data_IF_189667318609
#
_entry.id   IF_189667318609
#
_cell.length_a   1.000
_cell.length_b   1.000
_cell.length_c   1.000
_cell.angle_alpha   90.00
_cell.angle_beta   90.00
_cell.angle_gamma   90.00
#
_symmetry.space_group_name_H-M   'P 1'
#
loop_
_entity.id
_entity.type
_entity.pdbx_description
1 polymer ?
#
# COMPACT_ATOMS: atom_id res chain seq x y z
N UNK A 1 63.01 -9.79 -20.81
CA UNK A 1 62.48 -10.28 -19.71
C UNK A 1 61.86 -9.85 -18.89
N UNK A 2 60.67 -10.46 -18.85
CA UNK A 2 59.53 -10.20 -18.08
C UNK A 2 58.75 -11.16 -17.55
N UNK A 3 58.66 -11.35 -16.09
CA UNK A 3 58.19 -11.97 -15.26
C UNK A 3 56.93 -11.49 -14.54
N UNK A 4 56.02 -12.27 -15.11
CA UNK A 4 54.50 -12.44 -14.87
C UNK A 4 54.41 -12.93 -13.51
N UNK A 5 54.10 -11.74 -12.38
CA UNK A 5 53.70 -12.57 -11.25
C UNK A 5 51.81 -12.69 -11.35
N UNK A 6 51.48 -14.05 -11.47
CA UNK A 6 49.99 -14.07 -11.17
C UNK A 6 49.64 -14.53 -9.70
N UNK A 7 49.16 -13.30 -8.48
CA UNK A 7 48.95 -14.12 -7.39
C UNK A 7 47.34 -15.32 -7.67
N UNK A 8 46.93 -16.15 -7.30
CA UNK A 8 46.25 -17.03 -6.88
C UNK A 8 45.52 -16.53 -5.53
N UNK A 9 44.21 -16.33 -5.92
CA UNK A 9 43.16 -16.11 -4.69
C UNK A 9 42.70 -17.21 -4.73
N UNK A 10 42.99 -17.90 -3.21
CA UNK A 10 41.90 -18.89 -3.00
C UNK A 10 40.93 -18.39 -2.26
N UNK A 11 39.37 -19.18 -2.47
CA UNK A 11 38.30 -19.08 -1.81
C UNK A 11 38.28 -19.47 -0.49
N UNK A 12 37.79 -18.98 0.63
CA UNK A 12 37.71 -19.46 1.60
C UNK A 12 36.39 -20.33 2.09
N UNK A 13 36.41 -21.02 2.93
CA UNK A 13 34.93 -21.93 3.00
C UNK A 13 33.76 -20.74 3.50
N UNK A 14 32.73 -21.12 2.86
CA UNK A 14 31.68 -19.97 3.67
C UNK A 14 31.34 -20.55 4.68
N UNK A 15 31.02 -19.86 5.77
CA UNK A 15 30.36 -19.92 7.22
C UNK A 15 28.80 -21.18 6.98
N UNK A 16 29.16 -21.85 7.97
CA UNK A 16 28.01 -22.85 7.13
C UNK A 16 26.83 -22.72 8.83
N UNK A 17 27.19 -21.41 9.31
CA UNK A 17 26.29 -20.98 10.32
C UNK A 17 25.31 -19.60 10.36
N UNK A 18 25.54 -18.99 8.94
CA UNK A 18 24.13 -18.06 8.09
C UNK A 18 22.95 -19.21 7.01
N UNK A 19 23.90 -19.93 6.41
CA UNK A 19 22.91 -20.77 5.68
C UNK A 19 21.29 -21.71 6.64
N UNK A 20 22.05 -21.80 8.00
CA UNK A 20 21.18 -22.61 8.83
C UNK A 20 20.12 -21.93 9.19
N UNK A 21 20.29 -20.67 9.79
CA UNK A 21 19.36 -19.69 10.02
C UNK A 21 18.22 -18.96 8.79
N UNK A 22 18.78 -19.20 7.90
CA UNK A 22 17.81 -18.74 6.77
C UNK A 22 16.51 -19.70 6.21
N UNK A 23 17.68 -21.49 6.44
CA UNK A 23 16.60 -22.24 6.35
C UNK A 23 16.05 -22.61 6.92
N UNK A 24 15.45 -22.34 8.56
CA UNK A 24 14.68 -22.21 9.64
C UNK A 24 14.00 -21.00 9.70
N UNK A 25 13.82 -19.60 9.26
CA UNK A 25 13.40 -18.79 9.27
C UNK A 25 12.16 -18.51 7.71
N UNK A 26 13.07 -19.60 6.57
CA UNK A 26 12.20 -20.06 5.58
C UNK A 26 11.17 -21.29 5.77
N UNK A 27 11.80 -22.74 6.70
CA UNK A 27 10.47 -23.04 6.78
C UNK A 27 9.38 -23.02 7.92
N UNK A 28 9.69 -21.65 8.44
CA UNK A 28 8.81 -21.78 9.23
C UNK A 28 7.41 -20.59 8.92
N UNK A 29 7.60 -20.04 7.96
CA UNK A 29 7.01 -19.39 6.97
C UNK A 29 6.30 -19.71 6.02
N UNK A 30 6.74 -21.01 5.45
CA UNK A 30 6.55 -21.91 4.41
C UNK A 30 5.44 -23.16 4.90
N UNK A 31 5.70 -23.04 6.22
CA UNK A 31 5.03 -24.20 7.15
C UNK A 31 3.21 -23.60 7.28
N UNK A 32 3.09 -22.30 7.49
CA UNK A 32 1.66 -21.62 8.11
C UNK A 32 1.27 -21.26 6.83
N UNK A 33 1.65 -21.00 5.37
CA UNK A 33 0.93 -20.43 4.24
C UNK A 33 0.28 -22.04 3.45
N UNK A 34 0.46 -23.05 4.14
CA UNK A 34 0.21 -24.52 3.46
C UNK A 34 -1.38 -24.48 3.40
N UNK A 35 -2.12 -23.95 4.16
CA UNK A 35 -3.35 -23.89 4.89
C UNK A 35 -4.52 -23.02 4.22
N UNK A 36 -4.00 -21.99 2.59
CA UNK A 36 -4.64 -21.36 2.23
C UNK A 36 -5.73 -22.03 1.57
N UNK A 37 -6.60 -21.96 1.23
CA UNK A 37 -7.98 -22.55 0.04
C UNK A 37 -7.71 -22.23 -1.34
N UNK A 38 -7.74 -23.92 -1.86
CA UNK A 38 -6.73 -23.53 -3.20
C UNK A 38 -7.55 -22.79 -4.45
N UNK A 39 -9.15 -22.34 -3.85
CA UNK A 39 -10.02 -21.49 -5.03
C UNK A 39 -9.61 -19.49 -4.21
N UNK A 40 -9.10 -18.81 -5.43
CA UNK A 40 -9.30 -17.55 -5.34
C UNK A 40 -11.22 -17.39 -4.93
N UNK A 41 -11.60 -16.49 -4.25
CA UNK A 41 -13.07 -16.13 -4.41
C UNK A 41 -13.58 -16.04 -5.56
N UNK A 42 -14.48 -16.58 -5.55
CA UNK A 42 -15.20 -16.87 -7.08
C UNK A 42 -16.23 -15.35 -7.62
N UNK A 43 -16.43 -14.77 -6.23
CA UNK A 43 -16.89 -13.76 -6.15
C UNK A 43 -16.62 -12.35 -5.52
N UNK A 44 -16.21 -11.12 -6.52
CA UNK A 44 -15.71 -10.12 -5.85
C UNK A 44 -16.66 -9.15 -6.32
N UNK A 45 -17.06 -8.62 -5.27
CA UNK A 45 -18.32 -7.49 -5.67
C UNK A 45 -17.74 -5.86 -5.62
N UNK A 46 -16.17 -5.76 -5.92
CA UNK A 46 -16.23 -4.09 -6.09
C UNK A 46 -16.03 -3.73 -7.14
N UNK A 47 -17.30 -2.90 -7.98
CA UNK A 47 -16.65 -2.58 -9.44
C UNK A 47 -15.69 -1.43 -9.46
N UNK A 48 -15.20 -1.06 -8.54
CA UNK A 48 -14.30 -0.03 -8.56
C UNK A 48 -13.08 -0.23 -7.19
N UNK A 49 -12.08 0.71 -6.95
CA UNK A 49 -11.18 0.86 -5.68
C UNK A 49 -10.87 2.13 -5.73
N UNK A 50 -12.72 3.07 -5.02
CA UNK A 50 -12.48 4.55 -4.73
C UNK A 50 -11.72 5.23 -3.53
N UNK A 51 -12.16 3.35 -2.36
CA UNK A 51 -12.04 3.84 -1.28
C UNK A 51 -11.55 2.50 -0.95
N UNK A 52 -10.74 2.51 0.49
CA UNK A 52 -11.01 1.36 0.99
C UNK A 52 -11.90 0.62 1.42
N UNK A 53 -12.99 1.24 1.50
CA UNK A 53 -14.41 1.13 2.17
C UNK A 53 -14.70 0.19 1.52
N UNK A 54 -14.60 0.22 -0.10
CA UNK A 54 -15.28 -0.54 -1.16
C UNK A 54 -14.95 -1.85 -1.24
N UNK A 55 -13.87 -2.13 -0.52
CA UNK A 55 -13.65 -3.28 -0.19
C UNK A 55 -14.35 -4.51 0.35
N UNK A 56 -14.39 -4.11 1.15
CA UNK A 56 -14.99 -4.38 2.86
C UNK A 56 -13.84 -5.07 3.66
N UNK A 57 -14.25 -5.75 4.80
CA UNK A 57 -13.56 -6.56 5.39
C UNK A 57 -13.11 -7.95 4.38
N UNK A 58 -14.53 -8.78 3.80
CA UNK A 58 -14.06 -9.80 2.56
C UNK A 58 -13.08 -9.20 1.92
N UNK A 59 -13.56 -8.23 1.12
CA UNK A 59 -12.50 -7.83 -0.26
C UNK A 59 -10.74 -7.27 0.16
N UNK A 60 -10.55 -6.89 1.55
CA UNK A 60 -9.40 -6.36 1.71
C UNK A 60 -8.61 -8.16 1.67
N UNK A 61 -9.96 -9.12 2.80
CA UNK A 61 -8.92 -10.20 3.43
C UNK A 61 -8.54 -10.70 1.59
N UNK A 62 -9.96 -11.24 0.76
CA UNK A 62 -9.33 -11.68 -0.62
C UNK A 62 -7.76 -11.03 -1.69
N UNK A 63 -8.01 -9.55 -1.31
CA UNK A 63 -6.48 -8.81 -1.69
C UNK A 63 -5.62 -9.32 -1.46
N UNK A 64 -5.63 -9.30 -0.22
CA UNK A 64 -4.42 -9.64 0.43
C UNK A 64 -3.80 -11.29 0.31
N UNK A 65 -4.81 -12.02 0.16
CA UNK A 65 -4.29 -13.67 0.07
C UNK A 65 -4.00 -14.16 -1.28
N UNK A 66 -4.46 -13.28 -2.28
CA UNK A 66 -4.25 -12.82 -3.52
C UNK A 66 -2.78 -12.51 -4.05
N UNK A 67 -2.45 -11.42 -3.55
CA UNK A 67 -1.15 -10.98 -3.05
C UNK A 67 -0.20 -12.35 -2.92
N UNK A 68 -0.32 -12.93 -1.42
CA UNK A 68 0.57 -13.71 -1.13
C UNK A 68 0.40 -14.64 -2.43
N UNK A 69 -0.45 -15.44 -2.64
CA UNK A 69 -0.40 -16.50 -3.75
C UNK A 69 0.03 -15.91 -5.30
N UNK A 70 -0.15 -14.65 -5.67
CA UNK A 70 0.64 -14.34 -6.73
C UNK A 70 2.45 -13.94 -6.28
N UNK A 71 2.66 -13.79 -5.25
CA UNK A 71 3.70 -13.65 -4.80
C UNK A 71 4.78 -15.09 -5.02
N UNK A 72 3.91 -15.76 -4.46
CA UNK A 72 4.80 -17.33 -4.08
C UNK A 72 4.54 -18.03 -5.72
N UNK A 73 3.62 -17.79 -6.59
CA UNK A 73 3.29 -18.66 -7.79
C UNK A 73 2.91 -17.67 -8.93
N UNK A 74 3.79 -16.64 -9.28
CA UNK A 74 3.86 -15.67 -10.36
C UNK A 74 3.90 -16.08 -11.51
N UNK A 75 4.02 -17.85 -11.66
CA UNK A 75 3.69 -18.10 -13.33
C UNK A 75 2.38 -18.67 -13.79
N UNK A 76 1.72 -19.15 -12.81
CA UNK A 76 0.34 -19.41 -12.66
C UNK A 76 -0.76 -18.45 -12.92
N UNK A 77 -0.15 -16.96 -13.24
CA UNK A 77 -0.61 -15.59 -13.50
C UNK A 77 -0.89 -14.93 -14.80
N UNK A 78 0.88 -15.41 -15.56
CA UNK A 78 1.41 -14.55 -16.93
C UNK A 78 0.57 -14.44 -17.75
N UNK A 79 -0.62 -15.22 -18.04
CA UNK A 79 -1.50 -14.78 -18.64
C UNK A 79 -2.86 -14.42 -18.55
N UNK A 80 -3.43 -14.20 -17.36
CA UNK A 80 -4.45 -13.97 -16.79
C UNK A 80 -5.37 -12.73 -17.09
N UNK A 81 -4.58 -11.69 -17.56
CA UNK A 81 -5.03 -10.81 -18.25
C UNK A 81 -4.85 -10.12 -19.69
N UNK A 82 -4.43 -11.50 -20.47
CA UNK A 82 -4.22 -11.52 -22.04
C UNK A 82 -5.42 -10.48 -22.47
N UNK A 83 -5.02 -9.48 -23.50
CA UNK A 83 -5.73 -8.64 -24.17
C UNK A 83 -6.15 -7.48 -23.49
N UNK A 84 -6.31 -7.58 -21.98
CA UNK A 84 -6.57 -6.70 -21.34
C UNK A 84 -5.98 -5.21 -21.47
N UNK A 85 -6.39 -4.07 -21.29
CA UNK A 85 -5.51 -2.60 -21.79
C UNK A 85 -6.29 -1.75 -20.31
N UNK A 86 -4.84 -1.15 -19.96
CA UNK A 86 -5.08 -0.34 -18.53
C UNK A 86 -4.45 0.91 -18.91
N UNK A 87 -5.55 2.11 -18.72
CA UNK A 87 -4.18 3.49 -18.59
C UNK A 87 -4.32 4.22 -17.01
N UNK A 88 -3.25 5.42 -17.19
CA UNK A 88 -3.05 5.60 -15.77
C UNK A 88 -2.73 6.92 -16.03
N UNK A 89 -3.24 7.77 -15.51
CA UNK A 89 -3.64 9.49 -15.42
C UNK A 89 -3.01 9.88 -14.09
N UNK A 90 -1.66 9.96 -14.10
CA UNK A 90 -1.22 11.12 -12.83
C UNK A 90 -0.97 12.55 -13.06
N UNK A 91 -1.55 12.95 -12.17
CA UNK A 91 -1.47 15.08 -11.94
C UNK A 91 -0.21 15.39 -10.88
N UNK A 92 0.48 14.17 -9.85
CA UNK A 92 1.11 13.64 -9.32
C UNK A 92 2.34 12.97 -9.54
N UNK A 93 3.59 13.49 -9.62
CA UNK A 93 4.97 12.15 -9.98
C UNK A 93 4.84 10.95 -9.15
N UNK A 94 5.16 9.98 -9.45
CA UNK A 94 5.18 8.96 -9.00
C UNK A 94 6.16 7.73 -9.52
N UNK A 95 7.20 7.23 -9.38
CA UNK A 95 8.28 6.19 -9.62
C UNK A 95 7.49 5.09 -9.52
N UNK A 96 6.73 4.78 -8.47
CA UNK A 96 7.01 3.58 -7.82
C UNK A 96 5.49 3.17 -8.04
N UNK A 97 4.78 3.73 -7.62
CA UNK A 97 3.36 3.61 -8.04
C UNK A 97 2.88 3.28 -9.96
N UNK A 98 4.13 4.19 -10.86
CA UNK A 98 3.76 3.87 -11.95
C UNK A 98 4.19 2.67 -12.18
N UNK A 99 5.68 2.30 -11.69
CA UNK A 99 6.16 0.97 -12.37
C UNK A 99 5.71 -0.31 -11.93
N UNK A 100 4.78 -0.19 -10.72
CA UNK A 100 4.24 -1.11 -9.58
C UNK A 100 3.11 -1.88 -10.83
N UNK A 101 2.22 -0.75 -11.66
CA UNK A 101 1.18 -1.09 -12.28
C UNK A 101 1.37 -1.40 -13.55
N UNK A 102 2.44 -0.67 -14.01
CA UNK A 102 2.61 -1.05 -15.50
C UNK A 102 3.53 -2.73 -14.94
N UNK A 103 4.54 -2.68 -14.45
CA UNK A 103 5.19 -4.05 -14.66
C UNK A 103 4.22 -5.50 -13.84
N UNK A 104 2.92 -4.91 -13.10
CA UNK A 104 2.07 -5.66 -12.42
C UNK A 104 1.13 -5.95 -13.79
N UNK A 105 0.61 -5.31 -14.52
CA UNK A 105 -0.29 -5.40 -15.43
C UNK A 105 0.24 -6.07 -16.80
N UNK A 106 1.71 -5.75 -16.69
CA UNK A 106 2.12 -6.70 -17.71
C UNK A 106 2.68 -8.42 -17.84
N UNK A 107 3.06 -8.11 -16.10
CA UNK A 107 3.45 -9.22 -15.52
C UNK A 107 2.28 -10.19 -15.62
N UNK A 108 1.02 -10.13 -15.92
CA UNK A 108 -0.28 -10.44 -16.19
C UNK A 108 -0.57 -10.61 -17.36
N UNK A 109 0.02 -10.39 -17.82
CA UNK A 109 0.10 -10.48 -20.55
C UNK A 109 -1.27 -9.30 -20.36
N UNK A 110 -1.03 -8.47 -19.77
CA UNK A 110 -1.91 -6.85 -20.14
C UNK A 110 -1.38 -5.81 -20.68
N UNK A 111 -1.62 -4.93 -21.06
CA UNK A 111 -1.05 -3.50 -21.24
C UNK A 111 -1.54 -2.81 -20.43
N UNK A 112 -0.38 -1.58 -20.03
CA UNK A 112 -0.48 -0.37 -19.69
C UNK A 112 -0.06 0.55 -20.22
N UNK A 113 -0.80 2.06 -20.44
CA UNK A 113 -0.60 3.10 -21.16
C UNK A 113 -0.13 3.96 -19.76
N UNK A 114 0.44 4.99 -20.43
CA UNK A 114 0.69 6.18 -18.94
C UNK A 114 0.82 7.57 -19.50
N UNK A 115 -0.31 8.13 -18.58
CA UNK A 115 -0.56 9.96 -19.37
C UNK A 115 -0.08 10.21 -18.29
N UNK A 116 0.68 11.32 -18.56
CA UNK A 116 0.99 12.69 -17.36
C UNK A 116 0.02 13.69 -17.75
N UNK A 117 -0.25 14.02 -16.35
CA UNK A 117 -1.42 15.34 -16.37
C UNK A 117 -0.22 16.01 -14.93
N UNK A 118 0.52 16.08 -15.36
CA UNK A 118 1.50 16.97 -13.77
C UNK A 118 1.24 18.39 -13.97
N UNK A 119 0.95 18.60 -15.71
CA UNK A 119 0.74 20.12 -16.09
C UNK A 119 -0.40 20.29 -16.09
N UNK A 120 -1.24 19.82 -16.01
CA UNK A 120 -2.95 20.07 -16.29
C UNK A 120 -4.15 18.86 -15.78
N UNK A 121 -4.68 19.68 -15.35
CA UNK A 121 -5.73 18.51 -14.57
C UNK A 121 -6.48 18.26 -15.64
N UNK A 122 -7.21 16.85 -15.16
CA UNK A 122 -7.92 15.73 -16.00
C UNK A 122 -8.96 16.16 -16.36
N UNK A 123 -9.70 17.36 -15.32
CA UNK A 123 -10.82 18.02 -15.99
C UNK A 123 -10.59 19.30 -16.38
N UNK A 124 -10.04 20.21 -16.86
CA UNK A 124 -9.12 20.91 -16.78
C UNK A 124 -9.72 21.33 -18.47
N UNK A 125 -9.94 20.64 -19.48
CA UNK A 125 -10.68 20.98 -20.60
C UNK A 125 -11.71 20.18 -21.65
N UNK A 126 -12.21 19.29 -21.11
CA UNK A 126 -13.38 18.71 -21.05
C UNK A 126 -14.09 18.24 -19.67
N UNK A 127 -15.29 18.18 -19.36
CA UNK A 127 -16.11 16.95 -18.40
C UNK A 127 -15.71 16.21 -17.99
N UNK A 128 -15.52 15.50 -17.18
CA UNK A 128 -14.85 14.40 -16.79
C UNK A 128 -15.77 13.40 -17.14
N UNK A 129 -17.03 13.83 -17.41
CA UNK A 129 -18.01 12.27 -17.95
C UNK A 129 -17.71 12.36 -19.55
N UNK A 130 -17.38 13.03 -20.52
CA UNK A 130 -16.94 12.90 -21.92
C UNK A 130 -15.56 11.99 -21.91
N UNK A 131 -14.70 12.31 -20.50
CA UNK A 131 -13.35 11.40 -20.58
C UNK A 131 -13.64 10.07 -20.14
N UNK A 132 -14.69 9.59 -19.22
CA UNK A 132 -14.94 8.53 -18.96
C UNK A 132 -15.41 7.94 -20.12
N UNK A 133 -16.76 8.39 -20.64
CA UNK A 133 -17.31 7.20 -21.77
C UNK A 133 -16.26 7.49 -23.13
N UNK A 134 -15.45 8.16 -23.12
CA UNK A 134 -14.50 7.93 -24.37
C UNK A 134 -13.18 6.79 -24.08
N UNK A 135 -12.75 7.00 -22.35
CA UNK A 135 -12.54 5.53 -22.01
C UNK A 135 -12.12 4.23 -22.08
N UNK A 136 -13.54 4.35 -21.88
CA UNK A 136 -14.73 2.82 -21.35
C UNK A 136 -14.62 2.27 -22.72
N UNK A 137 -14.57 3.15 -23.93
CA UNK A 137 -14.54 2.21 -25.28
C UNK A 137 -13.31 2.22 -25.71
N UNK A 138 -12.28 2.57 -25.45
CA UNK A 138 -10.66 2.41 -25.49
C UNK A 138 -9.74 1.58 -24.65
N UNK A 139 -10.32 1.30 -23.47
CA UNK A 139 -9.49 0.70 -21.99
C UNK A 139 -10.21 -0.38 -21.30
N UNK A 140 -9.74 -1.58 -20.69
CA UNK A 140 -10.48 -1.94 -19.59
C UNK A 140 -10.61 -1.34 -18.21
N UNK A 141 -9.46 -0.90 -17.91
CA UNK A 141 -9.51 -0.28 -16.64
C UNK A 141 -8.68 0.79 -16.37
N UNK A 142 -9.20 2.14 -15.45
CA UNK A 142 -7.77 3.24 -15.26
C UNK A 142 -8.08 3.31 -14.06
N UNK A 143 -6.50 3.89 -14.04
CA UNK A 143 -5.88 4.10 -12.47
C UNK A 143 -5.63 6.02 -12.71
N UNK A 144 -6.07 6.23 -11.49
CA UNK A 144 -5.91 7.64 -11.18
C UNK A 144 -5.03 8.13 -10.11
N UNK A 145 -3.68 8.98 -10.58
CA UNK A 145 -3.53 9.55 -9.59
C UNK A 145 -3.52 10.75 -9.28
N UNK A 146 -4.38 11.38 -8.34
CA UNK A 146 -4.81 12.89 -8.53
C UNK A 146 -4.58 13.51 -7.25
N UNK A 147 -4.98 15.07 -7.33
CA UNK A 147 -4.58 16.10 -6.18
C UNK A 147 -5.95 15.96 -5.24
N UNK A 148 -7.41 15.69 -6.33
CA UNK A 148 -8.83 15.31 -5.36
C UNK A 148 -9.27 14.27 -5.20
N UNK A 149 -10.18 13.72 -4.24
CA UNK A 149 -10.59 12.74 -4.15
C UNK A 149 -11.72 12.16 -5.34
N UNK A 150 -12.39 13.52 -5.13
CA UNK A 150 -13.36 14.14 -6.32
C UNK A 150 -13.18 13.38 -7.63
N UNK A 151 -11.94 13.72 -8.39
CA UNK A 151 -11.63 13.45 -9.36
C UNK A 151 -11.99 11.80 -9.70
N UNK A 152 -11.52 11.17 -8.71
CA UNK A 152 -11.49 9.60 -8.58
C UNK A 152 -12.78 9.57 -8.62
N UNK A 153 -13.85 9.67 -7.56
CA UNK A 153 -15.23 9.66 -7.97
C UNK A 153 -15.99 9.99 -8.73
N UNK A 154 -15.95 11.33 -9.38
CA UNK A 154 -16.06 11.27 -10.82
C UNK A 154 -16.12 10.68 -11.94
N UNK A 155 -14.46 9.97 -11.94
CA UNK A 155 -14.75 9.19 -12.98
C UNK A 155 -15.13 7.95 -12.71
N UNK A 156 -15.25 7.70 -11.49
CA UNK A 156 -15.75 6.33 -10.94
C UNK A 156 -17.69 6.46 -10.96
N UNK A 157 -18.34 7.49 -11.44
CA UNK A 157 -19.47 7.66 -11.15
C UNK A 157 -19.93 7.52 -12.85
N UNK A 158 -18.93 8.49 -13.79
CA UNK A 158 -19.45 7.75 -15.45
C UNK A 158 -18.95 6.77 -16.21
N UNK A 159 -17.77 5.84 -15.51
CA UNK A 159 -17.11 4.89 -16.39
C UNK A 159 -18.12 3.69 -15.49
N UNK A 160 -17.91 3.33 -16.79
CA UNK A 160 -18.80 2.19 -17.07
C UNK A 160 -17.52 0.25 -16.47
N UNK A 161 -16.30 1.07 -16.61
CA UNK A 161 -15.05 -0.01 -16.56
C UNK A 161 -14.36 0.75 -15.16
N UNK A 162 -13.91 -0.28 -14.18
CA UNK A 162 -13.25 -0.09 -12.94
C UNK A 162 -12.57 0.81 -13.45
N UNK A 163 -11.94 1.46 -12.18
CA UNK A 163 -11.73 2.80 -11.65
C UNK A 163 -10.98 2.76 -10.63
N UNK A 164 -9.56 2.77 -10.38
CA UNK A 164 -8.47 2.75 -8.89
C UNK A 164 -8.43 3.87 -8.59
N UNK A 165 -7.93 4.18 -7.19
CA UNK A 165 -7.40 5.14 -6.78
C UNK A 165 -5.94 4.73 -6.66
N UNK A 166 -5.20 5.38 -7.28
CA UNK A 166 -3.70 5.26 -6.69
C UNK A 166 -3.02 6.03 -5.69
N UNK A 167 -3.88 7.46 -5.16
CA UNK A 167 -3.43 8.19 -4.63
C UNK A 167 -4.46 9.10 -4.83
N UNK A 168 -4.93 10.20 -3.87
CA UNK A 168 -5.80 10.94 -3.59
C UNK A 168 -5.29 12.01 -2.13
N UNK A 169 -5.76 13.09 -2.41
CA UNK A 169 -5.21 13.49 -0.94
C UNK A 169 -6.38 12.85 0.33
N UNK A 170 -7.33 12.38 -0.17
CA UNK A 170 -8.22 11.65 0.80
C UNK A 170 -8.00 10.31 1.57
N UNK A 171 -7.16 9.31 0.34
CA UNK A 171 -6.62 8.29 0.58
C UNK A 171 -5.43 7.47 -0.20
N UNK A 172 -4.70 6.59 -0.37
CA UNK A 172 -3.67 5.85 -0.82
C UNK A 172 -4.39 4.27 -0.28
N UNK A 173 -4.93 3.77 -1.01
CA UNK A 173 -5.34 2.20 -0.63
C UNK A 173 -4.71 1.08 -0.88
N UNK A 174 -3.99 1.26 -2.17
CA UNK A 174 -3.23 0.54 -2.69
C UNK A 174 -1.56 0.25 -1.86
N UNK A 175 -1.40 1.17 -1.45
CA UNK A 175 -0.50 1.10 -0.09
C UNK A 175 -0.69 1.09 1.26
N UNK A 176 -1.75 0.93 1.59
CA UNK A 176 -2.47 0.41 2.73
C UNK A 176 -2.25 -1.26 2.85
N UNK A 177 -3.07 -1.38 1.57
CA UNK A 177 -3.06 -2.89 1.66
C UNK A 177 -1.89 -3.62 1.37
N UNK A 178 -0.97 -2.99 0.69
CA UNK A 178 0.56 -3.27 0.71
C UNK A 178 1.06 -3.30 2.44
N UNK A 179 1.06 -2.74 2.98
CA UNK A 179 1.80 -2.41 4.14
C UNK A 179 0.88 -3.84 5.00
N UNK A 180 -0.43 -3.74 5.19
CA UNK A 180 -1.05 -5.32 5.91
C UNK A 180 -0.44 -6.27 5.35
N UNK A 181 -0.30 -6.16 3.89
CA UNK A 181 0.40 -7.48 3.24
C UNK A 181 1.74 -8.13 4.09
N UNK A 182 2.74 -6.73 3.88
CA UNK A 182 3.93 -7.15 4.83
C UNK A 182 3.88 -7.49 6.39
N UNK A 183 2.60 -6.90 7.33
CA UNK A 183 2.66 -7.29 8.45
C UNK A 183 1.98 -8.81 8.18
N UNK A 184 1.03 -9.09 7.45
CA UNK A 184 0.49 -10.48 7.50
C UNK A 184 2.11 -11.64 7.61
N UNK A 185 2.69 -11.42 6.35
CA UNK A 185 4.34 -12.11 6.11
C UNK A 185 4.93 -11.93 7.22
N UNK A 186 5.22 -10.65 7.77
CA UNK A 186 6.32 -10.52 9.03
C UNK A 186 5.56 -11.56 10.29
N UNK A 187 4.34 -11.00 10.56
CA UNK A 187 3.45 -11.43 11.78
C UNK A 187 2.85 -13.07 11.66
N UNK A 188 2.59 -13.02 10.32
CA UNK A 188 1.19 -14.68 10.06
C UNK A 188 -0.08 -14.23 10.50
N UNK A 189 -0.23 -13.66 11.33
CA UNK A 189 -1.32 -13.48 11.68
C UNK A 189 -1.95 -11.67 12.06
N UNK A 190 -2.95 -10.52 11.69
CA UNK A 190 -2.63 -9.57 11.68
C UNK A 190 -3.70 -8.63 13.05
N UNK A 191 -4.39 -9.69 13.53
CA UNK A 191 -5.54 -9.42 13.81
C UNK A 191 -5.15 -8.99 15.64
N UNK A 192 -3.46 -9.85 15.78
CA UNK A 192 -3.28 -9.32 17.56
C UNK A 192 -2.28 -8.28 16.76
N UNK A 193 -1.69 -7.67 15.67
CA UNK A 193 -0.89 -7.11 15.70
C UNK A 193 -1.36 -5.13 16.08
N UNK A 194 -0.39 -4.56 16.48
CA UNK A 194 -0.91 -3.51 17.15
C UNK A 194 0.29 -2.57 16.17
N UNK A 195 -0.46 -1.97 14.69
CA UNK A 195 0.39 -0.77 14.14
C UNK A 195 0.32 0.77 15.29
N UNK A 196 1.62 1.32 15.52
CA UNK A 196 1.69 2.62 15.69
C UNK A 196 1.93 3.67 14.49
N UNK A 197 0.91 4.46 13.64
CA UNK A 197 1.44 5.47 13.10
C UNK A 197 1.86 6.61 13.89
N UNK A 198 2.95 7.16 13.21
CA UNK A 198 3.33 8.66 14.61
C UNK A 198 3.99 9.57 13.36
N UNK A 199 2.41 10.44 13.18
CA UNK A 199 3.19 11.84 12.34
C UNK A 199 1.68 12.18 11.54
N UNK A 200 1.55 13.10 10.55
CA UNK A 200 0.29 13.73 10.32
C UNK A 200 -0.90 12.82 9.94
N UNK A 201 -1.80 13.40 10.05
CA UNK A 201 -3.30 12.25 10.09
C UNK A 201 -3.48 12.19 8.48
N UNK A 202 -2.61 11.78 7.40
CA UNK A 202 -2.88 12.20 6.24
C UNK A 202 -3.34 10.99 5.12
N UNK A 203 -3.75 11.16 3.57
CA UNK A 203 -4.43 10.01 3.37
C UNK A 203 -3.50 8.52 3.66
N UNK A 204 -2.30 8.65 3.97
CA UNK A 204 -1.59 6.95 4.17
C UNK A 204 -2.58 6.63 5.77
N UNK A 205 -2.36 7.72 6.64
CA UNK A 205 -2.93 7.42 7.60
C UNK A 205 -4.31 7.05 7.77
N UNK A 206 -5.49 8.09 6.80
CA UNK A 206 -6.94 7.23 6.41
C UNK A 206 -7.11 5.90 5.71
N UNK A 207 -6.30 5.46 4.95
CA UNK A 207 -6.33 4.25 4.31
C UNK A 207 -5.91 3.49 5.29
N UNK A 208 -4.38 3.07 6.54
CA UNK A 208 -4.12 2.57 7.75
C UNK A 208 -5.43 2.36 8.43
N UNK A 209 -6.15 3.41 8.34
CA UNK A 209 -7.44 3.18 9.50
C UNK A 209 -8.56 2.52 9.04
N UNK A 210 -8.77 2.35 7.61
CA UNK A 210 -10.25 1.48 7.09
C UNK A 210 -9.35 0.15 6.76
N UNK A 211 -8.21 0.15 6.27
CA UNK A 211 -7.41 -1.56 6.09
C UNK A 211 -7.27 -2.11 7.36
N UNK A 212 -7.30 -1.16 8.57
CA UNK A 212 -6.94 -2.19 9.87
C UNK A 212 -8.67 -2.28 10.36
N UNK A 213 -9.54 -1.85 10.38
CA UNK A 213 -10.70 -1.61 10.36
C UNK A 213 -11.07 -2.78 9.84
N UNK A 214 -11.06 -3.20 8.61
CA UNK A 214 -11.48 -4.27 7.68
C UNK A 214 -10.81 -5.61 8.49
N UNK A 215 -9.74 -5.23 8.73
CA UNK A 215 -9.04 -6.58 9.04
C UNK A 215 -9.14 -7.36 10.72
N UNK A 216 -9.70 -6.31 11.73
CA UNK A 216 -9.64 -6.69 12.79
C UNK A 216 -8.56 -6.22 13.73
N UNK A 217 -7.62 -5.44 13.24
CA UNK A 217 -5.98 -5.86 13.69
C UNK A 217 -6.67 -3.73 15.00
N UNK A 218 -5.42 -3.93 15.47
CA UNK A 218 -5.50 -2.48 16.24
C UNK A 218 -4.25 -1.69 15.60
N UNK A 219 -4.56 0.21 15.71
CA UNK A 219 -4.12 1.25 15.06
C UNK A 219 -4.09 2.28 16.31
N UNK A 220 -2.69 2.95 16.23
CA UNK A 220 -2.64 3.88 17.08
C UNK A 220 -2.06 5.41 16.50
N UNK A 221 -2.93 6.01 16.23
CA UNK A 221 -2.28 7.00 15.71
C UNK A 221 -2.19 8.57 16.65
N UNK A 222 -0.83 8.72 16.56
CA UNK A 222 -0.23 9.93 17.21
C UNK A 222 0.10 10.75 16.16
N UNK A 223 -0.48 12.12 16.44
CA UNK A 223 -0.54 13.39 15.29
C UNK A 223 -0.77 14.64 16.16
N UNK A 224 0.12 15.48 16.09
CA UNK A 224 -0.02 16.77 16.52
C UNK A 224 -1.15 17.58 16.75
N UNK A 225 -1.74 18.04 17.61
CA UNK A 225 -2.71 19.25 17.69
C UNK A 225 -3.18 20.03 16.31
N UNK A 226 -4.35 19.56 15.65
CA UNK A 226 -4.50 20.31 14.28
C UNK A 226 -4.26 19.77 12.92
N UNK A 227 -3.44 18.23 13.26
CA UNK A 227 -3.46 17.69 12.24
C UNK A 227 -3.67 15.96 12.69
N UNK A 228 -4.61 15.92 13.22
CA UNK A 228 -5.49 14.85 13.23
C UNK A 228 -6.04 14.27 11.79
N UNK A 229 -5.93 13.12 11.65
CA UNK A 229 -6.85 12.07 10.66
C UNK A 229 -8.44 13.09 10.44
N UNK A 230 -8.88 12.99 9.02
CA UNK A 230 -10.21 13.38 8.91
C UNK A 230 -11.29 12.54 9.75
N UNK A 231 -12.24 13.59 10.56
CA UNK A 231 -13.08 12.58 11.32
C UNK A 231 -14.44 11.85 10.41
N UNK A 232 -14.65 12.10 9.34
CA UNK A 232 -15.32 11.04 8.71
C UNK A 232 -14.70 9.77 8.48
N UNK A 233 -13.60 9.85 7.72
CA UNK A 233 -12.72 8.69 7.68
C UNK A 233 -12.69 7.71 9.07
N UNK A 234 -12.30 8.62 10.32
CA UNK A 234 -12.21 8.05 11.91
C UNK A 234 -13.59 7.34 12.21
N UNK A 235 -14.81 7.96 11.66
CA UNK A 235 -15.86 7.87 12.00
C UNK A 235 -16.23 6.24 11.09
N UNK A 236 -15.94 6.20 10.08
CA UNK A 236 -16.01 5.14 9.11
C UNK A 236 -15.01 3.76 9.37
N UNK A 237 -14.17 4.08 9.63
CA UNK A 237 -13.16 3.07 10.25
C UNK A 237 -14.00 2.19 11.91
N UNK A 238 -14.29 3.17 12.46
CA UNK A 238 -14.74 3.01 13.78
C UNK A 238 -16.28 1.86 13.26
N UNK A 239 -17.03 2.15 12.76
CA UNK A 239 -18.17 1.54 11.91
C UNK A 239 -18.17 0.26 11.92
N UNK A 240 -17.02 0.42 10.79
CA UNK A 240 -16.60 -0.84 10.21
C UNK A 240 -15.85 -1.74 11.64
N UNK A 241 -14.72 -1.25 12.50
CA UNK A 241 -14.75 -1.95 13.64
C UNK A 241 -15.31 -2.36 14.87
N UNK A 242 -16.66 -2.09 14.46
CA UNK A 242 -17.59 -2.65 15.43
C UNK A 242 -18.37 -3.65 15.17
N UNK A 243 -17.92 -4.11 13.80
CA UNK A 243 -18.30 -5.88 13.25
C UNK A 243 -17.13 -6.50 13.39
N UNK A 244 -15.84 -6.08 13.09
CA UNK A 244 -14.77 -6.89 13.14
C UNK A 244 -13.72 -7.10 13.93
N UNK A 245 -14.34 -5.93 15.10
CA UNK A 245 -13.63 -5.85 16.34
C UNK A 245 -11.87 -5.22 16.47
N UNK A 246 -11.81 -4.53 15.32
CA UNK A 246 -10.44 -3.93 15.51
C UNK A 246 -10.35 -2.29 16.68
N UNK A 247 -9.46 -2.49 16.70
CA UNK A 247 -9.06 -1.49 18.32
C UNK A 247 -8.23 0.02 17.42
N UNK A 248 -9.39 1.15 17.41
CA UNK A 248 -8.87 2.45 16.80
C UNK A 248 -8.40 3.43 17.76
N UNK A 249 -7.46 3.83 18.06
CA UNK A 249 -7.12 4.96 19.05
C UNK A 249 -6.41 6.22 18.25
N UNK A 250 -6.84 7.49 18.84
CA UNK A 250 -6.31 9.08 18.33
C UNK A 250 -5.60 9.17 19.30
N UNK A 251 -4.54 9.58 19.48
CA UNK A 251 -3.12 9.74 20.10
C UNK A 251 -2.49 11.08 20.01
N UNK A 252 -2.41 11.74 20.68
CA UNK A 252 -1.48 13.31 20.91
C UNK A 252 0.09 12.99 21.01
N UNK A 253 -0.01 12.07 22.02
CA UNK A 253 1.59 11.91 22.37
C UNK A 253 2.22 10.20 21.66
N UNK A 254 3.56 10.50 20.80
CA UNK A 254 3.92 9.54 19.93
C UNK A 254 4.34 8.17 21.35
N UNK A 255 5.00 8.55 22.22
CA UNK A 255 5.49 7.58 23.17
C UNK A 255 4.23 6.68 23.58
N UNK A 256 2.91 7.36 24.00
CA UNK A 256 1.41 6.45 24.13
C UNK A 256 1.45 5.36 23.19
N UNK A 257 1.49 6.15 21.78
CA UNK A 257 1.49 5.24 20.94
C UNK A 257 2.16 4.24 20.41
N UNK A 258 3.38 4.15 20.77
CA UNK A 258 4.50 3.12 20.11
C UNK A 258 4.72 2.06 21.32
N UNK A 259 4.26 2.98 22.76
CA UNK A 259 4.46 1.70 23.49
C UNK A 259 4.02 0.29 23.20
N UNK A 260 4.69 -0.70 23.23
CA UNK A 260 4.55 -2.32 23.18
C UNK A 260 4.23 -2.07 21.77
N UNK A 261 4.31 -1.82 20.58
CA UNK A 261 3.26 -1.95 19.20
C UNK A 261 4.10 -2.65 18.20
N UNK A 262 3.74 -3.33 18.08
CA UNK A 262 4.63 -4.43 16.58
C UNK A 262 5.17 -3.77 15.46
N UNK A 263 4.44 -2.84 14.89
CA UNK A 263 5.26 -2.04 14.03
C UNK A 263 4.73 -0.55 14.48
N UNK A 264 5.87 0.31 13.73
CA UNK A 264 6.22 1.64 13.88
C UNK A 264 5.79 2.35 12.24
N UNK A 265 5.03 2.87 11.96
CA UNK A 265 5.04 3.94 10.50
C UNK A 265 4.98 5.15 10.92
N UNK A 266 5.70 6.01 9.59
CA UNK A 266 5.66 7.08 10.00
C UNK A 266 5.56 7.28 8.00
N UNK A 267 5.31 8.92 7.96
CA UNK A 267 5.22 9.34 6.46
C UNK A 267 5.69 10.54 6.32
N UNK A 268 6.39 11.56 5.18
CA UNK A 268 6.55 12.32 5.32
C UNK A 268 5.63 13.63 6.14
N UNK A 269 6.56 14.75 6.90
CA UNK A 269 5.36 15.59 7.29
C UNK A 269 4.58 16.50 6.33
N UNK A 270 5.60 16.76 5.12
CA UNK A 270 4.82 17.55 4.38
C UNK A 270 4.19 17.14 2.81
N UNK A 271 2.69 16.15 2.71
CA UNK A 271 2.40 15.71 1.47
C UNK A 271 2.71 16.73 0.79
N UNK A 272 2.79 16.10 -0.79
CA UNK A 272 3.14 16.81 -2.29
C UNK A 272 1.55 17.41 -2.37
N UNK A 273 1.67 18.79 -3.09
CA UNK A 273 0.78 20.09 -2.90
C UNK A 273 0.88 21.19 -1.53
N UNK A 274 1.65 20.22 -0.71
CA UNK A 274 1.37 21.38 0.89
C UNK A 274 2.64 22.20 1.19
N UNK A 275 3.78 21.91 0.12
CA UNK A 275 5.22 22.34 0.11
C UNK A 275 5.09 24.03 1.24
N UNK A 276 3.65 25.09 0.77
CA UNK A 276 4.10 26.29 1.75
C UNK A 276 3.66 25.87 3.10
N UNK A 277 3.44 24.83 3.47
CA UNK A 277 3.39 24.78 4.95
C UNK A 277 4.67 24.46 5.32
N UNK A 278 5.49 23.79 5.09
CA UNK A 278 6.83 23.24 5.32
C UNK A 278 7.36 23.93 6.29
N UNK A 279 7.52 25.16 6.24
CA UNK A 279 8.13 26.10 7.63
C UNK A 279 7.55 25.88 8.57
N UNK A 280 6.34 25.40 8.73
CA UNK A 280 5.50 25.52 9.97
C UNK A 280 5.33 24.09 10.81
N UNK A 281 5.44 23.26 9.56
CA UNK A 281 5.56 21.72 9.68
C UNK A 281 6.46 21.34 10.69
N UNK A 282 7.60 21.96 9.73
CA UNK A 282 8.91 21.68 10.52
C UNK A 282 9.53 22.15 11.97
N UNK A 283 8.41 22.94 12.86
CA UNK A 283 8.24 23.35 13.83
C UNK A 283 7.47 22.27 14.74
N UNK A 284 6.77 21.76 14.28
CA UNK A 284 5.35 21.50 15.06
C UNK A 284 5.99 19.73 15.13
N UNK A 285 6.48 19.61 14.06
CA UNK A 285 6.45 17.89 14.14
C UNK A 285 7.80 17.05 14.67
N UNK A 286 8.54 17.85 14.91
CA UNK A 286 9.74 16.99 15.64
C UNK A 286 10.02 16.74 16.66
N UNK A 287 8.83 16.46 17.93
CA UNK A 287 8.72 15.58 18.52
C UNK A 287 7.64 14.22 17.99
N UNK A 288 7.74 14.32 17.04
CA UNK A 288 7.04 13.23 16.27
C UNK A 288 8.05 12.29 15.21
N UNK A 289 9.28 12.58 15.30
CA UNK A 289 10.59 11.84 15.02
C UNK A 289 10.01 10.52 15.03
N UNK A 290 10.71 9.73 14.45
CA UNK A 290 10.63 8.12 14.49
C UNK A 290 12.23 7.86 14.49
N UNK A 291 12.90 8.21 15.70
CA UNK A 291 14.50 7.93 16.08
C UNK A 291 14.58 6.54 16.77
N UNK A 292 15.80 6.54 16.94
CA UNK A 292 15.91 5.23 18.13
C UNK A 292 15.15 4.81 19.29
N UNK A 293 15.14 6.01 20.27
CA UNK A 293 14.62 6.26 21.34
C UNK A 293 13.10 6.36 21.15
N UNK A 294 12.73 6.35 20.35
CA UNK A 294 10.99 6.02 20.09
C UNK A 294 11.02 4.42 19.75
N UNK A 295 11.83 3.92 19.34
CA UNK A 295 11.51 3.01 18.12
C UNK A 295 12.52 1.73 19.31
N UNK A 296 12.96 1.96 20.91
CA UNK A 296 13.03 1.12 21.50
C UNK A 296 12.05 1.30 22.65
N UNK A 297 10.89 1.78 22.80
CA UNK A 297 9.96 1.61 23.42
C UNK A 297 8.42 0.56 22.84
N UNK A 298 8.78 0.18 21.60
CA UNK A 298 7.82 -0.40 21.00
C UNK A 298 8.24 -2.18 21.60
N UNK A 299 7.60 -3.26 20.84
CA UNK A 299 7.73 -4.72 21.08
C UNK A 299 9.07 -4.73 20.78
N UNK A 300 9.77 -5.66 21.26
CA UNK A 300 11.42 -6.18 21.08
C UNK A 300 11.49 -6.60 19.43
N UNK A 301 10.10 -7.01 18.85
CA UNK A 301 10.69 -7.69 17.52
C UNK A 301 9.49 -6.91 16.53
N UNK A 302 9.69 -5.14 17.14
CA UNK A 302 9.41 -4.11 16.08
C UNK A 302 9.39 -4.26 15.16
N UNK A 303 8.43 -3.82 14.09
CA UNK A 303 9.36 -2.94 12.70
C UNK A 303 9.22 -1.80 12.82
N UNK A 304 9.93 -1.38 11.67
CA UNK A 304 9.91 -0.10 11.02
C UNK A 304 9.37 -0.02 9.58
N UNK A 305 8.29 0.81 9.30
CA UNK A 305 7.37 1.13 8.49
C UNK A 305 7.53 2.65 7.29
N UNK A 306 7.45 2.68 6.45
CA UNK A 306 7.47 4.38 5.87
C UNK A 306 7.07 3.52 4.32
N UNK A 307 6.02 4.33 3.48
CA UNK A 307 5.82 4.21 2.51
C UNK A 307 6.35 5.15 1.66
N UNK A 308 7.57 5.42 1.85
CA UNK A 308 8.48 5.89 0.92
C UNK A 308 8.03 7.28 0.07
N UNK A 309 9.00 8.28 -0.61
CA UNK A 309 10.47 8.72 -0.35
C UNK A 309 10.35 9.34 1.16
N UNK A 310 11.72 8.66 1.87
CA UNK A 310 11.39 9.35 3.59
C UNK A 310 12.69 10.02 3.14
N UNK A 311 12.35 11.43 4.18
CA UNK A 311 13.20 12.25 4.72
C UNK A 311 14.08 12.17 5.45
N UNK A 312 15.27 11.72 5.77
CA UNK A 312 16.07 11.28 6.46
C UNK A 312 16.45 12.58 7.55
N UNK A 313 16.49 12.62 8.58
CA UNK A 313 16.66 13.82 9.76
C UNK A 313 15.64 14.31 9.70
N UNK A 314 14.17 14.21 9.30
CA UNK A 314 13.23 15.03 9.18
C UNK A 314 11.99 13.93 10.29
N UNK A 315 11.38 13.06 9.19
CA UNK A 315 10.21 12.16 10.22
C UNK A 315 10.73 11.02 10.63
N UNK A 316 11.70 10.57 10.15
CA UNK A 316 12.59 9.43 10.10
C UNK A 316 14.03 9.51 10.26
N UNK A 317 15.06 8.99 11.82
CA UNK A 317 16.45 9.12 11.62
C UNK A 317 16.93 7.75 10.43
N UNK A 318 17.95 8.19 10.06
CA UNK A 318 18.91 7.40 8.98
C UNK A 318 18.91 6.01 9.68
N UNK A 319 19.19 5.86 11.34
CA UNK A 319 19.62 5.32 12.11
C UNK A 319 18.38 4.35 12.19
N UNK A 320 17.07 4.19 12.17
CA UNK A 320 16.03 4.12 12.12
C UNK A 320 15.63 3.07 10.74
N UNK A 321 15.70 3.76 9.34
CA UNK A 321 15.28 3.74 8.35
C UNK A 321 16.44 2.68 7.64
N UNK A 322 17.68 2.31 7.78
CA UNK A 322 18.93 1.99 7.55
C UNK A 322 18.92 0.76 8.61
N UNK A 323 18.20 0.41 9.65
CA UNK A 323 18.09 -0.70 10.49
C UNK A 323 17.64 -1.79 9.95
N UNK A 324 18.11 -3.13 10.82
CA UNK A 324 17.40 -4.06 10.24
C UNK A 324 15.78 -4.49 10.54
N UNK A 325 15.84 -3.61 11.69
CA UNK A 325 13.54 -3.67 11.97
C UNK A 325 13.33 -2.88 10.71
N UNK A 326 13.65 -2.01 10.01
CA UNK A 326 13.15 -1.28 8.85
C UNK A 326 12.82 -2.33 8.03
N UNK A 327 11.03 -2.25 7.40
CA UNK A 327 11.20 -3.02 6.00
C UNK A 327 10.36 -2.59 4.91
N UNK A 328 10.69 -1.51 4.85
CA UNK A 328 10.31 -0.38 4.01
C UNK A 328 10.71 -0.92 2.13
N UNK A 329 11.34 -2.03 2.29
CA UNK A 329 11.53 -2.39 0.90
C UNK A 329 11.17 -3.92 0.64
N UNK A 330 10.45 -4.01 1.46
CA UNK A 330 9.40 -5.11 1.53
C UNK A 330 8.19 -4.17 1.20
N UNK A 331 7.91 -3.39 2.33
CA UNK A 331 6.32 -2.74 1.37
C UNK A 331 6.41 -2.24 0.56
N UNK A 332 7.63 -1.52 -0.29
CA UNK A 332 7.82 -1.06 -1.71
C UNK A 332 7.76 -2.63 -2.64
N UNK A 333 7.83 -3.39 -2.51
CA UNK A 333 8.12 -4.85 -3.27
C UNK A 333 6.32 -5.27 -3.05
N UNK A 334 5.78 -5.61 -1.87
CA UNK A 334 4.28 -5.62 -1.84
C UNK A 334 3.51 -4.79 -2.27
N UNK A 335 3.81 -3.36 -2.65
CA UNK A 335 2.87 -2.79 -3.87
C UNK A 335 2.88 -3.32 -5.27
N UNK A 336 3.78 -4.19 -5.44
CA UNK A 336 3.66 -4.69 -6.80
C UNK A 336 3.11 -5.92 -6.64
N UNK A 337 2.48 -6.56 -5.48
CA UNK A 337 1.97 -8.13 -5.49
C UNK A 337 0.22 -7.59 -5.51
N UNK A 338 0.11 -6.60 -4.27
CA UNK A 338 -1.21 -6.39 -3.92
C UNK A 338 -1.66 -5.49 -5.00
N UNK A 339 -1.47 -4.37 -6.31
CA UNK A 339 -1.90 -4.28 -7.20
C UNK A 339 -1.73 -4.92 -8.64
N UNK A 340 -1.29 -6.33 -8.58
CA UNK A 340 -1.66 -7.15 -9.18
C UNK A 340 -3.06 -7.72 -9.11
N UNK A 341 -2.94 -8.32 -7.35
CA UNK A 341 -4.19 -8.72 -7.15
C UNK A 341 -5.29 -8.02 -7.34
N UNK A 342 -5.60 -6.71 -6.92
CA UNK A 342 -6.43 -5.18 -7.19
C UNK A 342 -7.06 -5.45 -8.89
N UNK A 343 -5.55 -5.92 -9.82
CA UNK A 343 -6.27 -5.77 -11.27
C UNK A 343 -6.54 -7.21 -11.59
N UNK A 344 -6.50 -7.82 -11.24
CA UNK A 344 -6.82 -9.18 -11.46
C UNK A 344 -8.19 -9.71 -10.82
N UNK A 345 -8.49 -8.84 -10.19
CA UNK A 345 -10.23 -9.22 -9.40
C UNK A 345 -10.85 -8.00 -10.05
N UNK A 346 -10.77 -6.52 -10.32
CA UNK A 346 -11.30 -6.11 -10.59
C UNK A 346 -11.75 -6.41 -12.52
N UNK A 347 -10.61 -7.02 -12.93
CA UNK A 347 -10.93 -7.63 -14.40
C UNK A 347 -11.23 -8.76 -14.89
N UNK A 348 -11.52 -9.29 -13.85
CA UNK A 348 -12.35 -11.11 -13.71
C UNK A 348 -11.39 -11.87 -13.90
N UNK A 349 -10.45 -12.27 -13.72
CA UNK A 349 -9.55 -13.03 -13.84
C UNK A 349 -10.33 -14.67 -13.45
N UNK A 350 -11.34 -14.31 -13.27
CA UNK A 350 -12.75 -15.83 -13.60
C UNK A 350 -13.38 -14.94 -13.39
N UNK A 351 -15.17 -15.61 -13.81
CA UNK A 351 -16.08 -15.06 -14.62
C UNK A 351 -16.50 -13.33 -14.40
N UNK A 352 -16.87 -12.78 -15.31
CA UNK A 352 -17.16 -11.55 -15.26
C UNK A 352 -18.07 -11.09 -14.39
N UNK A 353 -18.20 -10.46 -13.90
CA UNK A 353 -18.66 -9.30 -13.01
C UNK A 353 -19.88 -8.80 -14.01
N UNK A 354 -21.36 -8.87 -13.50
CA UNK A 354 -22.11 -8.20 -14.07
C UNK A 354 -22.10 -7.20 -14.46
N UNK A 355 -21.99 -6.75 -15.71
CA UNK A 355 -22.24 -5.10 -16.32
C UNK A 355 -22.79 -4.20 -15.24
N UNK A 356 -22.73 -3.05 -15.12
CA UNK A 356 -23.24 -2.49 -14.66
C UNK A 356 -24.46 -2.12 -15.08
N UNK A 357 -25.79 -1.62 -14.59
CA UNK A 357 -27.02 -1.14 -14.85
C UNK A 357 -26.94 -0.17 -14.85
N UNK A 358 -27.21 -0.08 -16.43
CA UNK A 358 -27.20 1.75 -16.78
C UNK A 358 -28.10 2.10 -15.80
N UNK A 359 -28.19 3.26 -14.34
CA UNK A 359 -29.00 3.79 -14.34
C UNK A 359 -29.76 4.86 -15.09
N UNK A 360 -31.01 4.49 -15.25
CA UNK A 360 -32.09 5.56 -16.06
C UNK A 360 -31.57 7.03 -15.13
#
# INVERSE_FOLDING_TARGET
>A
MSQSVAARFKPQPADTHVQNKESKLNSHVQGRMAAAPERVPQVFWCPDLVSTRDLGPAGVDAVLRLAGIMKSRPEDFRRALTGRQMVMFFEKPSLRTRLTFEAGMVSLGGTAMFVDQTHERLDAREKLSDVAHNLERWVDLIVLRTYSQQTIEGMAQHASIPVINALSDLEHPCQALADYLTLLERFGDVKNCCLAYVGDGNNVAHSLLLTCACLGSSIRVATPPGYAPNPQIVAAARDIAQETGAEIQLLSDPHEAVGGADAIYTDAWTSMGQEKQEGERARIFPPYQVNSDLMAEAAPHAVFMHCLPAHRGLEVTAAVIDSQQSVVFEQAENRLHVQKAILYLLLGGGDRLPARSAHA
#
